data_IF_735416475398
#
_entry.id   IF_735416475398
#
_cell.length_a   1.000
_cell.length_b   1.000
_cell.length_c   1.000
_cell.angle_alpha   90.00
_cell.angle_beta   90.00
_cell.angle_gamma   90.00
#
_symmetry.space_group_name_H-M   'P 1'
#
loop_
_entity.id
_entity.type
_entity.pdbx_description
1 polymer ?
#
# COMPACT_ATOMS: atom_id res chain seq x y z
N UNK A 1 -4.50 9.82 -20.97
CA UNK A 1 -4.21 8.58 -19.94
C UNK A 1 -3.45 8.85 -18.22
N UNK A 2 -4.10 9.09 -17.82
CA UNK A 2 -3.49 9.20 -16.15
C UNK A 2 -2.92 7.74 -15.89
N UNK A 3 -1.77 7.22 -15.60
CA UNK A 3 -1.35 6.33 -15.47
C UNK A 3 -1.35 5.75 -13.70
N UNK A 4 -1.86 4.36 -13.84
CA UNK A 4 -1.90 3.33 -12.39
C UNK A 4 -0.63 2.91 -11.85
N UNK A 5 -0.62 3.05 -10.75
CA UNK A 5 0.26 2.81 -9.75
C UNK A 5 -0.19 2.09 -8.72
N UNK A 6 -0.12 0.75 -8.13
CA UNK A 6 0.07 0.62 -6.85
C UNK A 6 1.29 0.92 -5.65
N UNK A 7 0.58 0.93 -4.45
CA UNK A 7 1.26 1.45 -3.73
C UNK A 7 0.95 0.28 -2.23
N UNK A 8 2.30 0.13 -1.33
CA UNK A 8 1.59 -0.28 -0.42
C UNK A 8 3.59 -0.26 0.49
N UNK A 9 3.28 0.23 2.09
CA UNK A 9 4.23 0.71 2.99
C UNK A 9 4.01 -0.06 3.92
N UNK A 10 5.49 -0.90 4.54
CA UNK A 10 5.68 -1.33 5.59
C UNK A 10 6.44 -0.61 6.80
N UNK A 11 5.44 -0.35 8.00
CA UNK A 11 5.60 0.28 9.04
C UNK A 11 6.84 -0.36 10.05
N UNK A 12 7.59 0.48 10.65
CA UNK A 12 8.13 0.39 12.01
C UNK A 12 7.29 1.02 13.33
N UNK A 13 7.38 0.52 14.54
CA UNK A 13 7.51 1.35 15.85
C UNK A 13 8.47 2.27 16.38
N UNK A 14 7.94 3.37 16.14
CA UNK A 14 9.02 4.30 16.96
C UNK A 14 8.92 5.20 18.63
N UNK A 15 9.24 5.44 19.12
CA UNK A 15 8.85 6.43 20.18
C UNK A 15 8.32 5.27 21.59
N UNK A 16 7.65 5.83 22.82
CA UNK A 16 7.42 5.15 23.56
C UNK A 16 7.03 3.82 23.70
N UNK A 17 6.91 2.83 23.49
CA UNK A 17 6.16 1.91 23.14
C UNK A 17 5.78 0.98 21.77
N UNK A 18 6.68 1.92 21.17
CA UNK A 18 6.28 1.53 19.21
C UNK A 18 4.84 2.32 19.03
N UNK A 19 4.71 3.42 19.74
CA UNK A 19 3.40 3.83 19.24
C UNK A 19 3.16 4.32 17.65
N UNK A 20 4.12 5.16 17.77
CA UNK A 20 4.48 6.30 16.41
C UNK A 20 5.36 5.04 15.33
N UNK A 21 3.71 5.32 14.00
CA UNK A 21 4.13 4.28 13.04
C UNK A 21 5.00 5.58 11.93
N UNK A 22 6.25 5.26 11.74
CA UNK A 22 6.94 5.46 10.66
C UNK A 22 7.41 4.34 9.82
N UNK A 23 7.80 4.80 8.04
CA UNK A 23 8.01 4.23 7.24
C UNK A 23 9.32 3.58 7.32
N UNK A 24 9.30 2.54 6.67
CA UNK A 24 10.29 1.09 6.58
C UNK A 24 10.82 0.76 5.66
N UNK A 25 10.01 0.19 4.80
CA UNK A 25 9.70 -0.16 3.26
C UNK A 25 9.03 0.60 2.76
N UNK A 26 8.72 0.63 1.16
CA UNK A 26 7.84 1.70 0.61
C UNK A 26 8.44 0.85 -1.26
N UNK A 27 7.23 0.22 -1.35
CA UNK A 27 6.86 -0.52 -2.70
C UNK A 27 5.56 0.16 -3.68
N UNK A 28 6.31 0.52 -4.65
CA UNK A 28 5.24 1.09 -5.68
C UNK A 28 5.40 0.07 -7.13
N UNK A 29 4.44 -0.42 -7.42
CA UNK A 29 3.97 -1.31 -8.40
C UNK A 29 3.12 -0.61 -9.73
N UNK A 30 3.53 -0.54 -11.18
CA UNK A 30 2.94 -0.32 -11.96
C UNK A 30 1.88 -1.29 -12.68
N UNK A 31 1.12 -0.52 -13.77
CA UNK A 31 -0.36 -1.57 -13.92
C UNK A 31 -0.02 -2.76 -14.40
N UNK A 32 1.32 -3.50 -15.33
CA UNK A 32 1.77 -4.41 -15.76
C UNK A 32 2.11 -5.11 -14.32
N UNK A 33 2.68 -4.87 -12.96
CA UNK A 33 2.87 -5.86 -12.21
C UNK A 33 4.62 -5.12 -12.05
N UNK A 34 5.21 -4.47 -13.07
CA UNK A 34 6.52 -3.72 -12.85
C UNK A 34 6.89 -3.01 -11.49
N UNK A 35 7.91 -3.75 -10.69
CA UNK A 35 7.86 -2.93 -9.61
C UNK A 35 9.02 -1.37 -9.95
N UNK A 36 8.69 -0.39 -9.63
CA UNK A 36 8.41 0.77 -10.48
C UNK A 36 9.85 1.68 -8.87
N UNK A 37 9.15 1.17 -7.44
CA UNK A 37 10.06 1.46 -6.61
C UNK A 37 10.26 0.62 -5.41
N UNK A 38 11.00 -0.34 -4.97
CA UNK A 38 10.66 -0.95 -3.96
C UNK A 38 12.36 -0.60 -2.69
N UNK A 39 12.38 0.00 -2.10
CA UNK A 39 13.19 0.51 -0.93
C UNK A 39 13.07 0.82 0.40
N UNK A 40 14.14 -0.28 1.34
CA UNK A 40 14.02 0.36 2.77
C UNK A 40 14.17 1.83 2.95
N UNK A 41 13.34 2.16 3.70
CA UNK A 41 13.84 3.48 4.39
C UNK A 41 14.10 3.89 6.09
N UNK A 42 15.14 4.23 6.10
CA UNK A 42 15.73 4.86 7.30
C UNK A 42 14.28 5.68 8.09
N UNK A 43 13.71 5.29 9.58
CA UNK A 43 13.11 6.10 9.97
C UNK A 43 13.86 6.97 10.44
N UNK A 44 12.74 8.41 11.06
CA UNK A 44 13.91 9.40 11.39
C UNK A 44 14.07 9.67 13.09
N UNK A 45 12.85 8.31 13.35
CA UNK A 45 13.39 8.05 14.97
C UNK A 45 13.92 6.68 14.89
N UNK A 46 14.51 6.55 16.43
CA UNK A 46 15.02 5.19 16.57
C UNK A 46 14.21 4.13 16.86
N UNK A 47 14.02 2.88 16.08
CA UNK A 47 12.93 1.77 15.78
C UNK A 47 12.85 1.46 17.41
N UNK A 48 12.04 1.24 17.90
CA UNK A 48 11.38 0.82 19.11
C UNK A 48 10.76 -0.89 19.18
N UNK A 49 10.10 -0.73 18.08
CA UNK A 49 9.33 -2.32 17.74
C UNK A 49 9.50 -2.36 15.80
N UNK A 50 10.08 -3.28 15.70
CA UNK A 50 10.05 -3.40 14.21
C UNK A 50 8.76 -3.81 13.82
N UNK A 51 7.87 -4.47 14.77
CA UNK A 51 6.87 -4.96 14.12
C UNK A 51 6.68 -6.79 12.85
N UNK A 52 7.71 -6.85 13.14
CA UNK A 52 8.48 -7.93 12.31
C UNK A 52 7.31 -8.77 11.79
N UNK A 53 6.48 -9.47 12.61
CA UNK A 53 5.65 -10.43 12.15
C UNK A 53 4.25 -10.03 11.08
N UNK A 54 3.71 -8.43 11.08
CA UNK A 54 3.40 -8.11 10.24
C UNK A 54 4.21 -6.93 9.17
N UNK A 55 5.07 -6.34 9.89
CA UNK A 55 5.90 -5.86 8.84
C UNK A 55 7.38 -6.21 7.93
N UNK A 56 7.69 -7.55 8.58
CA UNK A 56 8.89 -8.17 7.56
C UNK A 56 10.16 -7.50 7.70
N UNK A 57 10.04 -6.44 8.52
CA UNK A 57 11.19 -5.37 8.53
C UNK A 57 12.44 -6.16 9.89
N UNK A 58 13.65 -6.07 9.94
CA UNK A 58 14.48 -6.87 10.80
C UNK A 58 15.89 -5.38 10.48
N UNK A 59 16.24 -5.31 11.87
CA UNK A 59 17.72 -4.73 12.25
C UNK A 59 18.40 -4.60 11.04
N UNK A 60 19.03 -5.48 10.15
CA UNK A 60 19.55 -5.39 9.10
C UNK A 60 18.93 -4.86 7.99
N UNK A 61 17.71 -4.54 7.73
CA UNK A 61 16.84 -4.21 6.38
C UNK A 61 17.52 -2.74 6.50
N UNK A 62 17.77 -1.86 7.72
CA UNK A 62 17.82 -0.77 8.19
C UNK A 62 19.40 0.11 8.13
N UNK A 63 20.33 -0.92 8.27
CA UNK A 63 21.61 -0.66 8.26
C UNK A 63 22.32 0.07 7.21
N UNK A 64 21.70 0.40 5.71
CA UNK A 64 22.30 1.42 4.60
C UNK A 64 20.77 1.56 4.36
N UNK A 65 19.96 1.60 4.86
CA UNK A 65 18.08 2.64 3.93
C UNK A 65 18.32 3.61 3.79
N UNK A 66 17.40 4.19 2.56
CA UNK A 66 17.49 5.08 2.20
C UNK A 66 17.16 5.92 3.28
N UNK A 67 17.86 7.14 3.42
CA UNK A 67 16.87 8.56 4.33
C UNK A 67 15.80 8.94 3.93
N UNK A 68 14.86 9.12 4.98
CA UNK A 68 13.10 9.20 4.66
C UNK A 68 13.05 10.62 3.76
N UNK A 69 13.67 11.90 4.04
CA UNK A 69 13.62 12.53 2.97
C UNK A 69 13.82 12.47 1.30
N UNK A 70 15.11 11.56 0.94
CA UNK A 70 14.92 11.23 0.17
C UNK A 70 13.97 10.39 -0.93
N UNK A 71 14.04 9.28 0.28
CA UNK A 71 12.92 8.36 0.12
C UNK A 71 11.39 8.50 -0.54
N UNK A 72 11.67 9.62 0.47
CA UNK A 72 9.86 10.61 0.12
C UNK A 72 9.88 11.48 -1.10
N UNK A 73 10.79 12.07 -1.58
CA UNK A 73 11.10 12.74 -2.88
C UNK A 73 10.91 12.08 -3.95
N UNK A 74 11.43 10.99 -3.66
CA UNK A 74 11.39 9.76 -4.84
C UNK A 74 10.12 9.31 -5.39
N UNK A 75 9.49 8.47 -4.05
CA UNK A 75 8.13 8.14 -3.82
C UNK A 75 6.89 9.34 -4.29
N UNK A 76 7.11 10.59 -4.36
CA UNK A 76 6.41 12.22 -4.55
C UNK A 76 6.10 11.93 -6.04
N UNK A 77 7.53 11.90 -6.61
CA UNK A 77 7.54 11.77 -8.05
C UNK A 77 7.28 10.86 -9.06
N UNK A 78 7.35 9.20 -8.11
CA UNK A 78 6.23 8.29 -8.64
C UNK A 78 5.06 8.36 -9.07
N UNK A 79 4.37 9.03 -7.65
CA UNK A 79 2.91 8.89 -7.48
C UNK A 79 2.37 10.27 -8.49
N UNK A 80 3.15 11.44 -8.98
CA UNK A 80 2.96 12.51 -9.49
C UNK A 80 2.25 12.18 -10.49
N UNK A 81 0.72 12.91 -10.55
CA UNK A 81 -0.05 12.74 -12.01
C UNK A 81 -0.91 11.46 -12.14
N UNK A 82 -1.08 10.45 -11.09
CA UNK A 82 -0.87 9.22 -11.41
C UNK A 82 -2.00 8.87 -10.21
N UNK A 83 -3.24 7.71 -10.89
CA UNK A 83 -4.28 7.23 -9.51
C UNK A 83 -3.21 5.63 -9.01
N UNK A 84 -3.51 6.04 -7.60
CA UNK A 84 -2.90 5.18 -6.47
C UNK A 84 -4.09 4.46 -6.16
N UNK A 85 -3.58 3.01 -6.43
CA UNK A 85 -4.51 2.16 -6.26
C UNK A 85 -3.68 1.24 -4.84
N UNK A 86 -4.48 1.34 -3.42
CA UNK A 86 -3.79 0.55 -2.37
C UNK A 86 -4.97 -0.07 -1.53
N UNK A 87 -4.36 -0.79 -0.43
CA UNK A 87 -5.00 -1.56 0.40
C UNK A 87 -5.32 -0.91 2.13
N UNK A 88 -6.60 0.31 2.70
CA UNK A 88 -5.97 0.88 3.60
C UNK A 88 -4.85 1.89 3.63
N UNK A 89 -4.86 2.43 2.66
CA UNK A 89 -3.83 3.36 1.96
C UNK A 89 -3.64 5.04 2.42
N UNK A 90 -4.82 4.81 3.08
CA UNK A 90 -4.63 6.06 4.33
C UNK A 90 -3.78 5.93 5.22
N UNK A 91 -3.02 4.36 6.02
CA UNK A 91 -2.33 4.21 6.60
C UNK A 91 -0.15 4.99 6.22
N UNK A 92 -0.78 4.48 4.26
CA UNK A 92 0.48 4.48 3.80
C UNK A 92 0.82 6.43 3.57
N UNK A 93 -0.29 6.88 2.96
CA UNK A 93 -0.04 8.53 3.27
C UNK A 93 0.07 9.25 4.21
N UNK A 94 -0.61 8.82 5.53
CA UNK A 94 -0.17 9.09 6.88
C UNK A 94 1.37 9.15 7.03
N UNK A 95 2.08 8.01 6.70
CA UNK A 95 3.35 7.84 7.42
C UNK A 95 4.65 8.66 6.11
N UNK A 96 4.34 8.68 4.91
CA UNK A 96 4.55 9.34 4.04
C UNK A 96 4.41 11.14 4.66
N UNK A 97 3.55 11.72 4.92
CA UNK A 97 3.64 12.72 5.30
C UNK A 97 2.99 13.42 3.83
N UNK A 98 1.53 12.80 2.81
CA UNK A 98 1.37 13.41 1.73
C UNK A 98 0.04 13.14 1.80
N UNK A 99 -0.73 14.40 0.72
CA UNK A 99 -2.11 14.34 0.49
C UNK A 99 -2.42 13.91 -0.94
N UNK A 100 -2.96 12.95 -1.05
CA UNK A 100 -2.71 12.77 -2.77
C UNK A 100 -4.39 13.00 -3.12
N UNK A 101 -4.63 13.58 -3.99
CA UNK A 101 -6.23 13.93 -4.75
C UNK A 101 -7.41 12.75 -4.82
N UNK A 102 -8.23 12.89 -3.83
CA UNK A 102 -9.17 11.80 -3.55
C UNK A 102 -9.81 10.90 -4.72
N UNK A 103 -9.95 12.00 -5.46
CA UNK A 103 -10.59 11.79 -7.07
C UNK A 103 -9.64 10.77 -7.66
N UNK A 104 -8.38 10.47 -7.10
CA UNK A 104 -7.09 9.56 -7.65
C UNK A 104 -6.80 8.83 -6.94
N UNK A 105 -7.74 8.15 -6.04
CA UNK A 105 -7.49 7.02 -4.81
C UNK A 105 -8.50 6.50 -5.03
N UNK A 106 -8.12 4.91 -5.30
CA UNK A 106 -8.49 3.63 -4.95
C UNK A 106 -8.16 2.66 -4.14
N UNK A 107 -8.78 2.74 -2.89
CA UNK A 107 -8.85 2.01 -1.40
C UNK A 107 -9.60 0.65 -1.61
N UNK A 108 -8.92 -0.23 -2.11
CA UNK A 108 -9.44 -1.55 -2.05
C UNK A 108 -10.34 -1.90 -0.96
N UNK A 109 -9.72 -1.83 -0.02
CA UNK A 109 -10.70 -1.70 1.47
C UNK A 109 -11.94 -1.60 1.91
N UNK A 110 -11.89 -0.15 0.92
CA UNK A 110 -13.22 0.40 1.21
C UNK A 110 -14.23 0.44 -0.16
N UNK A 111 -13.74 -0.39 -1.17
CA UNK A 111 -14.46 -0.44 -2.65
C UNK A 111 -15.79 -1.70 -2.16
N UNK A 112 -17.08 -0.96 -2.38
CA UNK A 112 -18.29 -1.67 -2.35
C UNK A 112 -18.70 -2.56 -3.54
N UNK A 113 -17.58 -2.22 -4.67
CA UNK A 113 -17.61 -3.26 -6.04
C UNK A 113 -17.18 -4.70 -4.99
N UNK A 114 -15.76 -4.34 -4.76
CA UNK A 114 -15.10 -5.79 -4.44
C UNK A 114 -15.95 -6.00 -3.32
N UNK A 115 -16.43 -5.51 -2.05
CA UNK A 115 -17.29 -5.93 -1.32
C UNK A 115 -18.27 -6.92 -1.80
N UNK A 116 -19.60 -6.10 -2.76
CA UNK A 116 -20.00 -7.12 -3.70
C UNK A 116 -19.67 -8.48 -4.32
N UNK A 117 -18.68 -8.34 -4.64
CA UNK A 117 -17.93 -9.25 -5.87
C UNK A 117 -17.24 -10.45 -4.67
N UNK A 118 -17.18 -10.35 -3.23
CA UNK A 118 -16.82 -11.24 -3.01
C UNK A 118 -18.06 -11.85 -1.97
N UNK A 119 -19.14 -11.14 -2.09
CA UNK A 119 -20.20 -11.44 -1.19
C UNK A 119 -19.78 -11.46 0.14
N UNK A 120 -19.59 -10.36 0.47
CA UNK A 120 -18.96 -9.54 2.16
C UNK A 120 -19.81 -8.88 1.96
N UNK A 121 -20.06 -8.17 3.61
CA UNK A 121 -20.84 -7.06 3.79
C UNK A 121 -20.29 -6.15 4.29
N UNK A 122 -18.85 -6.19 4.91
CA UNK A 122 -18.00 -5.19 5.54
C UNK A 122 -16.97 -5.22 4.88
N UNK A 123 -16.04 -4.04 5.17
CA UNK A 123 -14.48 -3.65 4.77
C UNK A 123 -13.70 -5.06 5.48
N UNK A 124 -13.03 -5.63 4.35
CA UNK A 124 -12.37 -7.10 4.62
C UNK A 124 -10.42 -6.74 4.41
N UNK A 125 -9.67 -7.34 5.16
CA UNK A 125 -8.23 -7.51 4.64
C UNK A 125 -8.20 -8.12 3.48
N UNK A 126 -6.69 -7.24 2.99
CA UNK A 126 -6.80 -7.90 1.70
C UNK A 126 -6.53 -9.42 1.60
N UNK A 127 -5.81 -10.11 2.94
CA UNK A 127 -5.81 -11.43 3.15
C UNK A 127 -7.09 -11.90 2.32
N UNK A 128 -8.40 -11.50 2.84
CA UNK A 128 -9.55 -12.36 2.83
C UNK A 128 -9.83 -11.65 1.28
N UNK A 129 -9.83 -10.71 0.66
CA UNK A 129 -10.49 -10.39 -0.88
C UNK A 129 -9.27 -11.65 -1.61
N UNK A 130 -7.89 -10.99 -1.53
CA UNK A 130 -6.89 -11.85 -2.46
C UNK A 130 -7.29 -13.18 -2.48
N UNK A 131 -7.66 -14.16 -1.39
CA UNK A 131 -8.38 -15.44 -1.04
C UNK A 131 -9.45 -15.49 -1.89
N UNK A 132 -10.31 -14.94 -1.54
CA UNK A 132 -12.01 -15.10 -2.05
C UNK A 132 -11.95 -14.90 -3.58
N UNK A 133 -11.40 -13.89 -4.04
CA UNK A 133 -11.48 -13.05 -5.73
C UNK A 133 -10.32 -13.27 -6.32
N UNK A 134 -9.46 -13.50 -5.65
CA UNK A 134 -7.62 -13.71 -7.04
C UNK A 134 -7.25 -15.60 -6.67
N UNK A 135 -8.20 -15.73 -5.67
CA UNK A 135 -7.62 -17.32 -5.31
C UNK A 135 -6.35 -17.53 -4.90
N UNK A 136 -6.05 -16.36 -4.48
CA UNK A 136 -4.36 -16.32 -4.22
C UNK A 136 -4.33 -16.13 -2.66
N UNK A 137 -3.44 -17.12 -2.12
CA UNK A 137 -2.73 -16.94 -0.28
C UNK A 137 -1.54 -16.01 -0.51
N UNK A 138 -1.97 -14.91 0.06
CA UNK A 138 -0.78 -14.03 0.89
C UNK A 138 -0.75 -13.90 2.09
N UNK A 139 0.58 -12.92 2.05
CA UNK A 139 1.08 -12.88 3.86
C UNK A 139 0.24 -14.72 4.62
N UNK A 140 1.47 -15.54 4.43
CA UNK A 140 1.33 -16.20 4.81
C UNK A 140 2.90 -16.91 5.35
N UNK A 141 3.79 -16.03 4.98
CA UNK A 141 5.39 -16.52 5.70
C UNK A 141 5.53 -16.35 7.82
N UNK A 142 6.54 -16.66 7.72
CA UNK A 142 6.67 -16.22 8.96
C UNK A 142 7.50 -15.54 8.76
N UNK A 143 7.64 -14.62 8.26
CA UNK A 143 8.69 -13.77 7.54
C UNK A 143 8.33 -12.33 7.53
N UNK A 144 7.10 -12.41 7.97
CA UNK A 144 6.50 -11.07 8.06
C UNK A 144 5.28 -11.10 6.36
N UNK A 145 4.53 -9.70 6.33
CA UNK A 145 4.38 -9.25 4.73
C UNK A 145 5.27 -9.06 4.35
N UNK A 146 5.12 -8.67 2.90
CA UNK A 146 5.98 -8.00 1.67
C UNK A 146 4.93 -7.06 0.96
N UNK A 147 5.44 -5.97 1.22
CA UNK A 147 4.45 -4.99 -0.02
C UNK A 147 4.71 -4.79 -1.17
N UNK A 148 5.75 -5.52 -2.14
CA UNK A 148 5.43 -5.91 -3.06
C UNK A 148 4.55 -6.84 -3.12
N UNK A 149 4.23 -7.65 -2.86
CA UNK A 149 3.37 -8.87 -2.33
C UNK A 149 2.03 -8.31 -2.72
N UNK A 150 1.84 -7.30 -1.64
CA UNK A 150 0.30 -6.82 -1.26
C UNK A 150 0.27 -5.53 -2.12
N UNK A 151 0.73 -4.55 -2.61
CA UNK A 151 0.86 -3.84 -3.25
C UNK A 151 0.41 -4.79 -4.71
N UNK A 152 0.65 -5.68 -5.48
CA UNK A 152 0.36 -6.03 -6.51
C UNK A 152 -0.73 -7.05 -6.18
N UNK A 153 -1.15 -7.23 -4.96
CA UNK A 153 -2.35 -8.03 -4.51
C UNK A 153 -3.77 -7.13 -5.07
N UNK A 154 -3.36 -5.70 -4.40
CA UNK A 154 -4.53 -4.37 -4.02
C UNK A 154 -4.66 -4.17 -5.82
N UNK A 155 -3.39 -4.19 -6.41
CA UNK A 155 -3.66 -3.98 -8.08
C UNK A 155 -4.77 -5.07 -8.66
N UNK A 156 -4.45 -6.03 -8.36
CA UNK A 156 -5.10 -7.35 -8.98
C UNK A 156 -6.68 -7.32 -8.83
N UNK A 157 -6.58 -6.63 -7.73
CA UNK A 157 -8.51 -6.68 -6.61
C UNK A 157 -8.92 -5.57 -7.66
N UNK A 158 -8.30 -4.62 -7.47
CA UNK A 158 -8.54 -3.39 -8.88
C UNK A 158 -9.29 -3.23 -10.24
N UNK A 159 -8.56 -3.94 -10.58
CA UNK A 159 -8.77 -4.56 -12.25
C UNK A 159 -9.52 -5.49 -12.31
N UNK A 160 -9.87 -6.12 -11.20
CA UNK A 160 -11.79 -7.24 -10.90
C UNK A 160 -12.65 -6.10 -11.34
N UNK A 161 -12.86 -4.80 -11.26
CA UNK A 161 -13.79 -3.92 -11.15
C UNK A 161 -13.78 -2.55 -11.67
N UNK A 162 -12.19 -2.63 -12.36
CA UNK A 162 -11.54 -1.18 -12.71
C UNK A 162 -12.83 -0.98 -13.87
N UNK A 163 -13.30 -1.12 -15.01
CA UNK A 163 -14.44 -0.56 -15.39
C UNK A 163 -15.48 -0.02 -15.00
N UNK A 164 -16.04 -0.64 -14.19
CA UNK A 164 -16.98 0.16 -13.03
C UNK A 164 -17.13 0.83 -12.58
N UNK A 165 -15.59 1.20 -11.60
CA UNK A 165 -14.78 1.81 -10.59
C UNK A 165 -15.09 2.74 -11.41
N UNK A 166 -14.19 3.15 -12.23
CA UNK A 166 -13.59 3.95 -13.39
C UNK A 166 -14.92 5.10 -13.52
N UNK A 167 -15.95 4.34 -13.83
CA UNK A 167 -17.41 4.53 -14.39
C UNK A 167 -18.04 5.68 -13.63
N UNK A 168 -18.08 4.69 -12.32
CA UNK A 168 -18.56 5.76 -11.43
C UNK A 168 -18.10 6.93 -10.99
N UNK A 169 -16.50 6.96 -10.68
CA UNK A 169 -15.29 7.83 -10.71
C UNK A 169 -16.51 9.52 -11.57
N UNK A 170 -16.35 8.96 -12.96
CA UNK A 170 -16.28 10.14 -13.77
C UNK A 170 -17.82 10.52 -13.67
N UNK A 171 -18.51 9.58 -13.09
CA UNK A 171 -19.73 10.03 -12.84
C UNK A 171 -20.37 10.31 -11.74
N UNK A 172 -19.55 10.39 -10.76
CA UNK A 172 -19.87 11.05 -9.53
C UNK A 172 -20.39 12.10 -9.63
N UNK A 173 -20.83 13.07 -8.08
CA UNK A 173 -20.97 14.35 -8.06
C UNK A 173 -19.07 14.76 -7.62
N UNK A 174 -18.69 16.46 -8.28
CA UNK A 174 -17.47 16.66 -8.31
C UNK A 174 -17.42 17.48 -7.08
#
# INVERSE_FOLDING_TARGET
PSAVVALDCEMVGTGPGGRCSELARCSIVGYHGTVLYDKYVQPCQPVTDYRTPWSGIQRHHLQNATPFAQAREEILAALDGKVVIGHSVHNDFKVLDIAHPGHMVRDTSTSPLLSRLAGLSCRRSLKVLSRRLLKRRIQGGRRGHNSVEDAQAALDLYKLVEDEWEREVQTGPR
#
